data_IF_481933221870
#
_entry.id   IF_481933221870
#
_cell.length_a   1.000
_cell.length_b   1.000
_cell.length_c   1.000
_cell.angle_alpha   90.00
_cell.angle_beta   90.00
_cell.angle_gamma   90.00
#
_symmetry.space_group_name_H-M   'P 1'
#
loop_
_entity.id
_entity.type
_entity.pdbx_description
1 polymer ?
#
# COMPACT_ATOMS: atom_id res chain seq x y z
N UNK A 1 2.10 8.28 -22.76
CA UNK A 1 2.12 7.07 -21.42
C UNK A 1 0.75 6.81 -21.11
N UNK A 2 0.75 5.45 -20.24
CA UNK A 2 -0.07 4.93 -19.71
C UNK A 2 0.24 4.85 -18.04
N UNK A 3 -0.65 5.23 -17.31
CA UNK A 3 -0.34 5.17 -15.94
C UNK A 3 -1.30 3.88 -15.58
N UNK A 4 -0.75 3.04 -14.95
CA UNK A 4 -1.83 1.91 -14.11
C UNK A 4 -2.35 2.10 -12.93
N UNK A 5 -2.81 2.62 -12.04
CA UNK A 5 -3.34 2.78 -10.67
C UNK A 5 -3.95 1.23 -10.13
N UNK A 6 -2.81 0.35 -9.17
CA UNK A 6 -3.44 -0.72 -8.98
C UNK A 6 -3.49 -0.88 -7.33
N UNK A 7 -5.42 -0.79 -6.73
CA UNK A 7 -5.14 -0.87 -5.14
C UNK A 7 -5.38 -2.37 -5.06
N UNK A 8 -4.62 -2.43 -4.18
CA UNK A 8 -4.15 -3.85 -3.01
C UNK A 8 -4.13 -3.86 -2.28
N UNK A 9 -4.88 -4.68 -1.45
CA UNK A 9 -5.28 -5.67 -0.34
C UNK A 9 -4.44 -6.50 0.57
N UNK A 10 -3.47 -6.65 1.48
CA UNK A 10 -3.07 -8.30 1.88
C UNK A 10 -2.56 -8.80 1.03
N UNK A 11 -1.90 -8.15 -0.72
CA UNK A 11 -1.94 -8.58 -1.90
C UNK A 11 -2.65 -9.24 -2.88
N UNK A 12 -4.17 -8.63 -2.40
CA UNK A 12 -5.48 -9.04 -3.47
C UNK A 12 -5.12 -7.83 -3.99
N UNK A 13 -5.51 -7.82 -5.47
CA UNK A 13 -5.73 -6.59 -6.35
C UNK A 13 -7.50 -6.27 -6.44
N UNK A 14 -7.69 -5.10 -5.33
CA UNK A 14 -9.27 -4.74 -4.96
C UNK A 14 -9.45 -4.07 -6.39
N UNK A 15 -8.87 -3.45 -7.11
CA UNK A 15 -8.94 -2.82 -8.62
C UNK A 15 -8.39 -2.32 -9.09
N UNK A 16 -8.01 -2.26 -10.64
CA UNK A 16 -7.02 -1.76 -10.98
C UNK A 16 -7.92 -0.76 -12.35
N UNK A 17 -6.83 0.46 -12.25
CA UNK A 17 -7.71 1.31 -13.13
C UNK A 17 -6.33 1.70 -14.25
N UNK A 18 -6.45 2.18 -15.44
CA UNK A 18 -5.42 2.35 -16.36
C UNK A 18 -5.94 4.06 -17.03
N UNK A 19 -5.10 4.76 -16.75
CA UNK A 19 -4.96 6.27 -17.24
C UNK A 19 -4.01 6.21 -18.38
N UNK A 20 -4.67 6.89 -19.63
CA UNK A 20 -4.07 7.41 -21.04
C UNK A 20 -3.38 8.71 -20.80
N UNK A 21 -2.55 9.31 -20.43
CA UNK A 21 -2.19 10.62 -20.39
C UNK A 21 -1.43 10.71 -21.88
N UNK A 22 -2.33 11.40 -22.58
CA UNK A 22 -1.95 12.13 -23.63
C UNK A 22 -1.29 13.24 -23.79
N UNK A 23 -0.06 13.75 -24.36
CA UNK A 23 0.50 15.23 -24.39
C UNK A 23 0.73 15.72 -23.25
N UNK A 24 1.19 15.35 -22.10
CA UNK A 24 1.63 15.99 -21.23
C UNK A 24 3.50 16.65 -21.78
N UNK A 25 3.00 18.02 -21.39
CA UNK A 25 3.95 18.65 -21.62
C UNK A 25 5.21 18.85 -20.56
N UNK A 26 6.47 18.65 -20.82
CA UNK A 26 7.79 18.91 -19.94
C UNK A 26 7.41 19.67 -19.16
N UNK A 27 8.02 19.32 -17.58
CA UNK A 27 7.52 20.57 -16.52
C UNK A 27 6.29 20.86 -16.27
N UNK A 28 5.43 20.42 -16.73
CA UNK A 28 4.19 19.73 -16.40
C UNK A 28 3.25 19.00 -15.37
N UNK A 29 2.59 19.09 -15.17
CA UNK A 29 2.27 18.50 -13.99
C UNK A 29 0.34 17.89 -14.58
N UNK A 30 -0.18 17.04 -14.53
CA UNK A 30 -1.50 16.09 -14.25
C UNK A 30 -1.87 15.78 -12.98
N UNK A 31 -3.33 15.72 -12.75
CA UNK A 31 -3.81 15.48 -11.53
C UNK A 31 -4.79 14.38 -12.37
N UNK A 32 -4.63 13.46 -11.44
CA UNK A 32 -5.44 11.94 -11.87
C UNK A 32 -6.18 11.27 -10.85
N UNK A 33 -7.62 11.45 -10.54
CA UNK A 33 -8.62 11.02 -9.82
C UNK A 33 -8.70 9.41 -9.90
N UNK A 34 -8.59 8.78 -8.37
CA UNK A 34 -8.95 7.29 -8.56
C UNK A 34 -9.84 7.07 -7.63
N UNK A 35 -11.28 6.82 -8.15
CA UNK A 35 -11.78 6.14 -6.85
C UNK A 35 -11.66 5.15 -5.97
N UNK A 36 -11.31 5.05 -4.83
CA UNK A 36 -10.86 4.33 -4.13
C UNK A 36 -12.15 3.34 -3.33
N UNK A 37 -12.07 1.69 -3.62
CA UNK A 37 -12.91 0.80 -3.83
C UNK A 37 -13.07 0.69 -2.13
N UNK A 38 -14.31 0.31 -1.82
CA UNK A 38 -14.40 -0.04 -0.22
C UNK A 38 -13.40 -0.68 0.72
N UNK A 39 -12.54 0.02 1.13
CA UNK A 39 -11.75 -1.04 1.92
C UNK A 39 -12.54 -0.96 3.37
N UNK A 40 -11.39 -2.91 3.48
CA UNK A 40 -11.65 -3.46 4.39
C UNK A 40 -11.13 -3.28 5.64
N UNK A 41 -10.67 -3.77 7.49
CA UNK A 41 -10.13 -3.50 7.95
C UNK A 41 -8.31 -3.88 7.74
N UNK A 42 -8.09 -4.19 6.64
CA UNK A 42 -7.11 -4.91 6.21
C UNK A 42 -6.16 -4.00 5.67
N UNK A 43 -4.87 -4.29 5.66
CA UNK A 43 -3.81 -2.91 4.90
C UNK A 43 -4.16 -3.03 3.48
N UNK A 44 -4.25 -1.56 3.05
CA UNK A 44 -4.32 -1.62 1.52
C UNK A 44 -3.16 -0.73 1.16
N UNK A 45 -2.40 -1.12 -0.66
CA UNK A 45 -1.81 0.09 -0.86
C UNK A 45 -2.18 0.18 -2.66
N UNK A 46 -1.44 1.59 -3.03
CA UNK A 46 -1.97 1.45 -4.43
C UNK A 46 -0.44 2.09 -5.11
N UNK A 47 -0.94 0.77 -5.90
CA UNK A 47 0.68 0.81 -6.89
C UNK A 47 0.55 1.73 -8.17
N UNK A 48 1.15 2.65 -8.50
CA UNK A 48 0.96 3.92 -9.94
C UNK A 48 2.50 2.96 -10.72
N UNK A 49 2.31 2.11 -12.02
CA UNK A 49 2.84 2.04 -12.89
C UNK A 49 2.54 2.88 -13.85
N UNK A 50 4.13 3.45 -13.98
CA UNK A 50 3.86 4.81 -15.20
C UNK A 50 4.82 3.64 -16.53
N UNK A 51 3.76 3.57 -17.70
CA UNK A 51 4.43 2.81 -18.95
C UNK A 51 4.25 3.98 -19.81
N UNK A 52 5.81 3.64 -20.72
CA UNK A 52 5.92 4.64 -22.14
C UNK A 52 5.65 3.81 -23.15
N UNK A 53 4.10 4.15 -23.79
CA UNK A 53 3.64 3.32 -24.96
C UNK A 53 4.23 3.35 -25.97
N UNK A 54 5.16 4.69 -26.61
CA UNK A 54 6.14 5.05 -27.72
C UNK A 54 7.20 3.92 -27.74
N UNK A 55 8.32 3.19 -28.09
CA UNK A 55 9.43 2.73 -28.46
C UNK A 55 10.03 3.72 -28.60
N UNK A 56 11.37 3.83 -27.67
CA UNK A 56 12.43 4.98 -27.90
C UNK A 56 13.55 4.20 -28.29
N UNK A 57 14.71 4.72 -28.36
CA UNK A 57 16.15 4.54 -29.00
C UNK A 57 16.77 3.10 -28.16
N UNK A 58 16.08 2.96 -26.56
CA UNK A 58 16.93 2.52 -25.59
C UNK A 58 16.00 1.54 -24.67
N UNK A 59 14.38 1.38 -25.39
CA UNK A 59 13.24 0.96 -24.87
C UNK A 59 12.40 0.19 -25.70
N UNK A 60 12.14 -0.75 -25.41
CA UNK A 60 10.51 -0.84 -26.26
C UNK A 60 9.24 -0.51 -25.65
N UNK A 61 8.49 -0.08 -26.85
CA UNK A 61 7.10 0.06 -26.56
C UNK A 61 6.26 -0.62 -25.10
N UNK A 62 5.46 0.04 -24.38
CA UNK A 62 4.89 0.05 -23.15
C UNK A 62 6.13 -0.49 -21.89
N UNK A 63 7.19 0.29 -22.10
CA UNK A 63 8.61 -0.08 -21.60
C UNK A 63 7.73 0.69 -20.08
N UNK A 64 8.02 0.32 -18.79
CA UNK A 64 7.75 0.69 -17.12
C UNK A 64 9.07 1.33 -16.95
N UNK A 65 8.64 2.82 -16.60
CA UNK A 65 9.48 4.19 -16.21
C UNK A 65 9.75 4.09 -15.20
N UNK A 66 8.60 4.30 -14.22
CA UNK A 66 8.46 4.49 -13.08
C UNK A 66 7.56 3.92 -11.93
N UNK A 67 7.52 3.06 -11.01
CA UNK A 67 6.47 2.38 -10.01
C UNK A 67 6.46 3.32 -8.84
N UNK A 68 5.13 4.12 -8.53
CA UNK A 68 5.27 4.31 -6.81
C UNK A 68 4.00 3.58 -6.35
N UNK A 69 4.55 3.70 -4.88
CA UNK A 69 3.95 2.83 -4.20
C UNK A 69 3.10 3.66 -3.16
N UNK A 70 2.11 4.33 -2.85
CA UNK A 70 1.29 4.74 -1.55
C UNK A 70 0.49 3.93 -0.17
N UNK A 71 1.05 4.01 0.46
CA UNK A 71 -0.24 3.19 1.51
C UNK A 71 -1.46 3.82 1.53
N UNK A 72 -2.47 3.25 1.53
CA UNK A 72 -4.07 4.32 1.69
C UNK A 72 -4.72 3.93 3.21
N UNK A 73 -4.15 2.69 3.83
CA UNK A 73 -4.62 2.43 5.05
C UNK A 73 -4.15 1.60 5.77
N UNK A 74 -3.26 1.99 6.97
CA UNK A 74 -2.90 1.29 7.73
C UNK A 74 -3.65 -0.34 8.00
N UNK A 75 -3.52 -1.31 8.48
CA UNK A 75 -3.42 -2.11 8.98
C UNK A 75 -4.32 -1.98 10.72
N UNK A 76 -5.45 -1.98 10.31
CA UNK A 76 -6.70 -1.59 11.66
C UNK A 76 -7.20 -2.76 12.73
N UNK A 77 -6.51 -4.30 12.18
CA UNK A 77 -6.95 -5.44 12.74
C UNK A 77 -5.84 -5.31 14.16
N UNK A 78 -7.20 -5.16 15.06
CA UNK A 78 -7.04 -5.62 16.49
C UNK A 78 -6.39 -6.96 16.60
N UNK A 79 -5.24 -7.00 17.04
CA UNK A 79 -4.67 -8.14 17.78
C UNK A 79 -5.61 -8.42 19.17
N UNK A 80 -6.03 -9.99 19.35
CA UNK A 80 -6.69 -10.26 20.51
C UNK A 80 -5.78 -10.18 21.61
N UNK A 81 -6.37 -9.27 22.81
CA UNK A 81 -5.64 -9.28 23.65
C UNK A 81 -4.79 -11.17 23.82
N UNK A 82 -3.43 -10.81 24.30
CA UNK A 82 -2.45 -11.79 24.96
C UNK A 82 -3.43 -12.19 26.12
N UNK A 83 -4.23 -13.09 26.40
CA UNK A 83 -4.47 -13.36 27.90
C UNK A 83 -3.85 -14.97 28.15
N UNK A 84 -2.84 -14.40 28.83
CA UNK A 84 -2.56 -15.00 29.16
C UNK A 84 -2.42 -16.22 31.04
N UNK A 85 -3.64 -17.06 30.84
CA UNK A 85 -4.12 -17.64 32.19
C UNK A 85 -3.13 -18.12 33.21
N UNK A 86 -1.65 -18.23 32.98
CA UNK A 86 -0.82 -18.98 33.73
C UNK A 86 -0.11 -17.34 34.59
N UNK A 87 -0.41 -16.37 34.48
CA UNK A 87 -0.01 -15.67 35.13
C UNK A 87 -0.08 -15.79 36.73
N UNK A 88 0.72 -16.09 37.37
CA UNK A 88 0.66 -15.96 39.17
C UNK A 88 1.13 -14.87 39.18
N UNK A 89 0.43 -13.81 40.18
CA UNK A 89 0.79 -12.67 40.77
C UNK A 89 2.00 -12.69 41.66
N UNK A 90 3.01 -12.05 41.68
CA UNK A 90 4.78 -12.24 42.75
C UNK A 90 4.04 -12.02 43.84
N UNK A 91 4.43 -12.47 44.94
CA UNK A 91 4.11 -12.73 46.16
C UNK A 91 5.67 -12.08 46.92
N UNK A 92 5.42 -11.21 47.04
CA UNK A 92 6.85 -10.82 48.23
C UNK A 92 6.66 -10.78 49.43
N UNK A 93 7.38 -12.05 50.05
CA UNK A 93 7.41 -12.35 51.04
C UNK A 93 8.64 -11.71 52.20
N UNK A 94 8.44 -10.24 52.32
CA UNK A 94 9.19 -9.94 53.08
C UNK A 94 10.00 -10.10 54.89
N UNK A 95 10.08 -11.35 54.76
CA UNK A 95 10.64 -12.45 56.26
C UNK A 95 11.66 -11.75 56.30
N UNK A 96 11.76 -10.75 57.23
CA UNK A 96 12.99 -10.20 57.68
C UNK A 96 13.16 -10.97 59.19
N UNK A 97 14.75 -11.39 58.76
CA UNK A 97 15.21 -12.30 60.68
C UNK A 97 14.97 -11.34 61.34
N UNK A 98 14.63 -11.62 62.33
CA UNK A 98 15.06 -10.91 64.02
C UNK A 98 16.08 -11.23 64.06
#
# INVERSE_FOLDING_TARGET
>A
YTITADVRAEGETLRSVQFKVEALVANSEREVTIDLPELDEREAFVNFTVRKDSRTLYSEANHEIAVYQFQLKDNTATLPALVNNNVQPLVLEESRLE
#
